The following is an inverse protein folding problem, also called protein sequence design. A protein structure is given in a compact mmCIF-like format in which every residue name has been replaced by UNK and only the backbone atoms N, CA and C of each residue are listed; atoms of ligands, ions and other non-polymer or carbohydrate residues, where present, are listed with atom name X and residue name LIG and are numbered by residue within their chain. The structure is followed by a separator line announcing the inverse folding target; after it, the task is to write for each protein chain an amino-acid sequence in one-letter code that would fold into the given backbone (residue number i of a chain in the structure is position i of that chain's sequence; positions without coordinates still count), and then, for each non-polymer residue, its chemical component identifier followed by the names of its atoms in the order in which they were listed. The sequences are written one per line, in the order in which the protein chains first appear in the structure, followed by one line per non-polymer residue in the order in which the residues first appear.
data_IF_323523010382
#
_entry.id   IF_323523010382
#
_cell.length_a   1.000
_cell.length_b   1.000
_cell.length_c   1.000
_cell.angle_alpha   90.00
_cell.angle_beta   90.00
_cell.angle_gamma   90.00
#
_symmetry.space_group_name_H-M   'P 1'
#
loop_
_entity.id
_entity.type
_entity.pdbx_description
1 polymer ?
#
# COMPACT_ATOMS: atom_id res chain seq x y z
N UNK A 1 12.98 -1.87 3.23
CA UNK A 1 11.82 -2.56 3.62
C UNK A 1 11.54 -3.76 2.21
N UNK A 2 10.83 -3.04 0.71
CA UNK A 2 10.75 -3.62 -0.10
C UNK A 2 11.64 -4.55 -1.21
N UNK A 3 12.74 -4.39 -0.92
CA UNK A 3 14.21 -4.85 -1.47
C UNK A 3 13.79 -6.43 -0.39
N UNK A 4 13.97 -6.80 0.88
CA UNK A 4 13.61 -7.45 1.74
C UNK A 4 12.16 -8.04 1.27
N UNK A 5 11.25 -7.70 1.36
CA UNK A 5 9.59 -8.46 1.25
C UNK A 5 9.66 -9.11 -0.22
N UNK A 6 10.42 -8.45 -1.27
CA UNK A 6 10.89 -9.50 -2.26
C UNK A 6 11.42 -10.43 -2.90
N UNK A 7 12.79 -10.53 -1.76
CA UNK A 7 13.52 -11.40 -1.34
C UNK A 7 13.17 -12.42 -0.83
N UNK A 8 12.31 -12.39 0.22
CA UNK A 8 11.29 -13.02 1.11
C UNK A 8 10.30 -13.98 -0.24
N UNK A 9 10.01 -12.86 -0.76
CA UNK A 9 8.85 -13.62 -1.66
C UNK A 9 9.13 -14.48 -2.79
N UNK A 10 10.18 -14.01 -3.11
CA UNK A 10 11.22 -14.96 -4.18
C UNK A 10 11.63 -16.21 -3.52
N UNK A 11 12.09 -16.11 -2.87
CA UNK A 11 12.50 -17.20 -2.12
C UNK A 11 11.29 -18.54 -1.44
N UNK A 12 10.52 -17.59 -1.28
CA UNK A 12 9.16 -18.53 -1.05
C UNK A 12 8.92 -18.98 -2.21
N UNK A 13 8.62 -18.38 -3.20
CA UNK A 13 8.20 -19.03 -4.35
C UNK A 13 9.10 -19.98 -5.35
N UNK A 14 10.48 -19.70 -4.50
CA UNK A 14 11.34 -21.13 -5.58
C UNK A 14 11.88 -22.07 -4.54
N UNK A 15 10.69 -22.33 -3.46
CA UNK A 15 10.97 -23.64 -2.22
C UNK A 15 9.78 -24.64 -2.87
N UNK A 16 10.45 -25.29 -3.66
CA UNK A 16 9.72 -26.47 -3.59
C UNK A 16 8.89 -27.47 -2.50
N UNK A 17 9.50 -27.08 -1.47
CA UNK A 17 9.24 -28.07 -0.15
C UNK A 17 8.27 -27.05 0.02
N UNK A 18 8.06 -26.03 0.36
CA UNK A 18 7.05 -24.65 0.72
C UNK A 18 5.57 -25.20 -0.07
N UNK A 19 5.97 -25.25 -1.04
CA UNK A 19 4.73 -25.44 -2.35
C UNK A 19 3.80 -26.88 -1.87
N UNK A 20 4.65 -27.83 -1.77
CA UNK A 20 4.06 -29.31 -1.80
C UNK A 20 3.70 -29.12 0.07
N UNK A 21 3.87 -28.47 1.12
CA UNK A 21 2.89 -28.67 1.89
C UNK A 21 1.81 -27.85 2.18
N UNK A 22 1.94 -26.70 1.66
CA UNK A 22 0.52 -25.59 1.58
C UNK A 22 -0.32 -25.78 1.23
N UNK A 23 0.16 -26.72 -0.69
CA UNK A 23 -0.64 -26.29 -1.51
C UNK A 23 -0.60 -24.57 -2.02
N UNK A 24 -1.22 -24.62 -3.66
CA UNK A 24 -1.77 -23.77 -4.13
C UNK A 24 -2.43 -22.62 -3.46
N UNK A 25 -3.22 -22.74 -2.54
CA UNK A 25 -3.86 -21.64 -2.32
C UNK A 25 -3.21 -21.06 -1.03
N UNK A 26 -2.64 -21.71 -0.05
CA UNK A 26 -1.81 -21.47 1.03
C UNK A 26 -0.57 -20.26 0.23
N UNK A 27 -0.19 -20.62 -0.74
CA UNK A 27 1.11 -19.82 -1.42
C UNK A 27 0.24 -18.53 -1.69
N UNK A 28 -0.88 -18.60 -2.48
CA UNK A 28 -1.57 -17.59 -2.63
C UNK A 28 -2.07 -16.59 -1.76
N UNK A 29 -2.56 -16.93 -0.39
CA UNK A 29 -2.78 -16.18 0.37
C UNK A 29 -1.49 -15.53 1.25
N UNK A 30 -0.27 -16.25 0.90
CA UNK A 30 0.87 -15.86 1.51
C UNK A 30 1.47 -14.76 0.99
N UNK A 31 1.84 -15.26 -0.29
CA UNK A 31 2.65 -13.42 -1.04
C UNK A 31 1.21 -13.05 -1.25
N UNK A 32 0.07 -12.90 -1.36
CA UNK A 32 -1.45 -11.43 -1.11
C UNK A 32 -0.64 -10.78 0.58
N UNK A 33 -0.62 -11.76 1.38
CA UNK A 33 -0.28 -11.64 2.74
C UNK A 33 0.52 -10.73 2.89
N UNK A 34 2.11 -11.16 2.18
CA UNK A 34 3.37 -10.48 2.36
C UNK A 34 3.14 -9.06 1.58
N UNK A 35 2.70 -8.94 0.37
CA UNK A 35 2.19 -8.03 -0.52
C UNK A 35 1.37 -7.02 0.34
N UNK A 36 0.64 -7.15 0.96
CA UNK A 36 -0.01 -6.32 1.33
C UNK A 36 0.31 -5.33 2.91
N UNK A 37 1.49 -6.63 3.71
CA UNK A 37 2.19 -6.26 4.59
C UNK A 37 3.29 -4.91 4.05
N UNK A 38 4.23 -5.17 2.57
CA UNK A 38 5.08 -4.66 2.45
C UNK A 38 4.36 -3.75 1.59
N UNK A 39 3.17 -2.91 1.43
CA UNK A 39 2.91 -2.04 0.63
C UNK A 39 2.66 -1.05 2.19
N UNK A 40 1.89 -1.26 3.13
CA UNK A 40 1.44 -0.93 4.39
C UNK A 40 2.96 -0.47 4.82
N UNK A 41 3.97 -0.93 4.97
CA UNK A 41 5.19 -0.58 5.42
C UNK A 41 5.96 0.23 5.00
N UNK A 42 5.90 0.25 3.58
CA UNK A 42 6.42 1.05 2.17
C UNK A 42 5.20 2.37 2.17
N UNK A 43 4.23 2.24 2.74
CA UNK A 43 3.65 3.54 2.49
C UNK A 43 3.96 4.14 3.84
N UNK A 44 3.53 3.24 5.41
CA UNK A 44 4.20 4.31 6.68
C UNK A 44 5.52 5.17 6.81
N UNK A 45 6.28 4.36 5.93
CA UNK A 45 7.82 4.78 5.96
C UNK A 45 8.24 5.72 4.77
N UNK A 46 7.40 6.48 4.37
CA UNK A 46 7.14 7.35 3.54
C UNK A 46 7.29 8.66 4.23
N UNK A 47 8.74 9.63 4.20
CA UNK A 47 9.06 10.70 4.98
C UNK A 47 7.92 11.54 5.53
N UNK A 48 6.98 12.25 4.67
CA UNK A 48 5.57 12.75 5.23
C UNK A 48 4.86 12.14 6.28
N UNK A 49 4.18 10.97 6.16
CA UNK A 49 3.55 10.31 7.22
C UNK A 49 4.39 9.71 8.68
N UNK A 50 5.69 9.21 8.67
CA UNK A 50 6.17 9.11 9.24
C UNK A 50 6.32 10.51 10.11
N UNK A 51 6.53 11.61 9.63
CA UNK A 51 6.80 12.78 10.51
C UNK A 51 5.28 13.28 11.39
N UNK A 52 4.69 12.70 10.23
CA UNK A 52 2.95 12.97 11.11
C UNK A 52 2.75 11.88 11.99
N UNK A 53 3.32 10.79 12.24
CA UNK A 53 3.11 9.83 13.14
C UNK A 53 3.84 9.78 14.38
N UNK A 54 4.72 11.37 14.42
CA UNK A 54 5.93 11.74 15.00
C UNK A 54 5.04 12.87 16.45
N UNK A 55 3.97 13.44 15.33
CA UNK A 55 3.27 14.54 16.07
C UNK A 55 4.06 15.88 15.54
N UNK A 56 4.57 15.65 14.88
CA UNK A 56 5.32 16.50 14.24
C UNK A 56 4.86 17.53 12.84
N UNK A 57 4.74 18.54 13.01
CA UNK A 57 3.93 19.45 11.72
C UNK A 57 5.19 19.39 10.50
N UNK A 58 4.44 18.50 9.26
CA UNK A 58 5.40 18.23 8.37
C UNK A 58 5.30 20.08 7.63
N UNK A 59 4.73 20.78 7.49
CA UNK A 59 5.14 21.57 6.86
C UNK A 59 6.55 22.22 7.28
N UNK A 60 6.85 22.16 8.84
CA UNK A 60 7.94 23.16 9.47
C UNK A 60 9.04 21.88 9.08
N UNK A 61 9.03 21.25 9.30
CA UNK A 61 10.10 20.09 8.76
C UNK A 61 10.36 20.10 7.60
N UNK A 62 9.41 20.25 6.56
CA UNK A 62 10.13 20.07 4.93
C UNK A 62 10.34 21.65 4.64
N UNK A 63 9.95 22.46 4.79
CA UNK A 63 9.76 24.02 4.66
C UNK A 63 11.67 23.99 4.88
N UNK A 64 12.24 23.65 6.23
CA UNK A 64 13.28 23.85 6.92
C UNK A 64 14.60 23.18 5.74
N UNK A 65 14.21 21.90 5.46
CA UNK A 65 14.74 20.81 4.69
C UNK A 65 14.87 21.14 2.98
N UNK A 66 13.82 21.60 2.70
CA UNK A 66 13.36 21.43 1.23
C UNK A 66 13.05 22.93 0.76
N UNK A 67 13.05 23.78 1.30
CA UNK A 67 12.29 25.82 1.34
C UNK A 67 11.32 25.65 1.12
N UNK A 68 10.80 26.66 0.78
CA UNK A 68 9.26 27.56 0.89
C UNK A 68 8.61 27.34 0.12
N UNK A 69 8.88 25.61 -0.93
CA UNK A 69 7.69 25.64 -2.20
C UNK A 69 7.58 23.99 -1.95
N UNK A 70 7.96 23.19 -0.74
CA UNK A 70 7.29 22.36 -1.11
C UNK A 70 6.06 21.51 -0.94
N UNK A 71 5.44 21.31 -2.08
CA UNK A 71 4.26 20.99 -2.08
C UNK A 71 4.07 19.43 -1.45
N UNK A 72 3.25 19.12 -0.26
CA UNK A 72 3.14 17.80 -0.23
C UNK A 72 1.78 17.39 -0.59
N UNK A 73 1.72 16.15 -1.35
CA UNK A 73 0.24 15.87 -2.26
C UNK A 73 0.78 13.95 -1.58
N UNK A 74 -1.23 13.58 -1.81
CA UNK A 74 -0.84 12.24 -1.42
C UNK A 74 -0.85 11.49 -2.50
N UNK A 75 -0.59 12.32 -3.52
CA UNK A 75 -0.44 11.26 -4.96
C UNK A 75 0.28 10.52 -5.29
N UNK A 76 1.45 10.63 -4.43
CA UNK A 76 2.45 9.74 -4.63
C UNK A 76 1.93 8.01 -3.80
N UNK A 77 1.66 8.76 -2.34
CA UNK A 77 1.62 6.76 -1.68
C UNK A 77 0.30 6.69 -2.59
N UNK A 78 -1.26 7.35 -3.32
CA UNK A 78 -2.15 6.78 -4.12
C UNK A 78 -1.53 6.28 -5.32
N UNK A 79 -0.72 7.05 -5.61
CA UNK A 79 -0.41 6.00 -7.27
C UNK A 79 0.60 4.66 -7.11
N UNK A 80 1.48 4.58 -5.94
CA UNK A 80 2.30 3.50 -5.45
C UNK A 80 1.03 2.30 -4.95
N UNK A 81 -0.19 2.70 -4.30
CA UNK A 81 -1.03 2.18 -3.96
C UNK A 81 -1.67 1.65 -5.07
N UNK A 82 -2.19 1.89 -6.22
CA UNK A 82 -2.78 1.83 -7.13
C UNK A 82 -1.68 0.86 -8.70
N UNK A 83 -0.17 1.27 -8.43
CA UNK A 83 0.78 0.65 -9.53
C UNK A 83 0.50 -0.95 -8.96
N UNK A 84 0.56 -1.07 -7.35
CA UNK A 84 1.54 -2.05 -6.67
C UNK A 84 -0.20 -3.13 -6.91
N UNK A 85 -1.55 -2.56 -7.02
CA UNK A 85 -2.61 -3.49 -7.22
C UNK A 85 -2.92 -3.87 -8.03
N UNK A 86 -2.21 -2.88 -9.67
CA UNK A 86 -2.47 -2.86 -11.29
C UNK A 86 -1.35 -4.38 -11.23
N UNK A 87 -0.25 -3.97 -10.65
CA UNK A 87 0.68 -5.48 -10.91
C UNK A 87 0.45 -6.47 -10.42
N UNK A 88 -0.25 -6.59 -9.68
CA UNK A 88 -0.47 -7.88 -9.06
C UNK A 88 -1.47 -8.44 -9.51
N UNK A 89 -2.32 -7.63 -9.87
CA UNK A 89 -3.71 -7.75 -11.07
C UNK A 89 -3.19 -8.58 -12.44
N UNK A 90 -2.22 -7.77 -12.99
CA UNK A 90 -1.44 -8.23 -14.07
C UNK A 90 -0.45 -9.15 -14.32
N UNK A 91 0.57 -8.96 -13.07
CA UNK A 91 1.23 -10.04 -12.80
C UNK A 91 1.32 -11.18 -12.48
N UNK A 92 0.19 -11.37 -11.64
CA UNK A 92 0.12 -12.71 -11.12
C UNK A 92 -1.46 -13.52 -11.16
N UNK A 93 -1.56 -14.66 -11.61
CA UNK A 93 -2.69 -15.28 -12.25
C UNK A 93 -3.47 -15.93 -10.87
N UNK A 94 -3.19 -14.57 -9.85
CA UNK A 94 -4.20 -15.22 -8.61
C UNK A 94 -5.71 -14.93 -8.70
N UNK A 95 -6.39 -15.84 -7.63
CA UNK A 95 -8.00 -16.16 -7.68
C UNK A 95 -8.49 -14.93 -7.03
N UNK A 96 -9.38 -13.84 -7.71
CA UNK A 96 -10.48 -13.09 -7.55
C UNK A 96 -10.62 -13.12 -6.04
N UNK A 97 -10.96 -14.32 -5.12
CA UNK A 97 -11.31 -14.56 -3.87
C UNK A 97 -10.40 -14.31 -3.06
N UNK A 98 -8.79 -14.31 -3.31
CA UNK A 98 -7.80 -14.25 -2.50
C UNK A 98 -7.41 -12.79 -2.79
N UNK A 99 -7.80 -12.23 -3.80
CA UNK A 99 -7.25 -11.02 -3.80
C UNK A 99 -8.49 -9.49 -3.64
N UNK A 100 -9.86 -10.03 -3.15
CA UNK A 100 -10.65 -9.27 -2.34
C UNK A 100 -10.17 -8.94 -0.78
N UNK A 101 -9.30 -9.58 -0.04
CA UNK A 101 -8.79 -9.17 1.22
C UNK A 101 -7.70 -8.35 1.08
N UNK A 102 -7.28 -8.18 -0.11
CA UNK A 102 -5.82 -7.39 -0.04
C UNK A 102 -6.15 -5.77 -0.43
N UNK A 103 -7.43 -6.18 -1.67
CA UNK A 103 -8.17 -4.68 -1.89
C UNK A 103 -8.82 -3.84 -0.84
N UNK A 104 -9.52 -4.68 -0.16
CA UNK A 104 -9.93 -3.92 1.54
C UNK A 104 -8.67 -3.85 2.32
N UNK A 105 -7.94 -4.64 2.14
CA UNK A 105 -6.61 -4.01 3.06
C UNK A 105 -6.24 -2.45 2.67
N UNK A 106 -5.50 -2.24 1.21
CA UNK A 106 -5.19 -1.49 0.70
C UNK A 106 -6.43 0.26 1.14
N UNK A 107 -7.81 -0.25 0.68
CA UNK A 107 -8.99 1.02 0.96
C UNK A 107 -8.49 1.28 2.48
N UNK A 108 -8.39 0.48 2.82
CA UNK A 108 -8.05 0.70 4.48
C UNK A 108 -6.96 1.35 5.35
N UNK A 109 -5.71 0.61 4.40
CA UNK A 109 -4.80 1.53 5.03
C UNK A 109 -4.91 3.22 4.50
N UNK A 110 -5.31 3.37 3.32
CA UNK A 110 -6.01 5.18 2.75
C UNK A 110 -6.36 5.25 4.15
N UNK A 111 -7.57 5.11 3.87
CA UNK A 111 -8.69 5.37 5.14
C UNK A 111 -7.98 5.54 6.86
N UNK A 112 -7.17 4.79 7.05
CA UNK A 112 -6.45 4.99 8.26
C UNK A 112 -5.29 6.55 7.87
N UNK A 113 -4.93 6.51 7.02
CA UNK A 113 -4.04 7.84 6.82
C UNK A 113 -4.66 8.90 6.37
N UNK A 114 -5.62 9.01 5.81
CA UNK A 114 -6.37 9.67 5.98
C UNK A 114 -7.63 10.53 6.87
N UNK A 115 -7.82 9.60 7.33
CA UNK A 115 -8.73 10.13 8.91
C UNK A 115 -8.03 10.01 10.15
N UNK A 116 -7.16 9.25 10.17
CA UNK A 116 -6.07 9.01 11.54
C UNK A 116 -4.92 9.95 11.35
N UNK A 117 -4.04 9.78 10.49
CA UNK A 117 -3.03 10.39 10.48
C UNK A 117 -2.99 11.66 10.11
N UNK A 118 -3.87 12.11 9.41
CA UNK A 118 -4.39 13.31 8.39
C UNK A 118 -3.72 13.50 7.13
N UNK A 119 -4.60 13.39 6.12
CA UNK A 119 -4.24 14.06 5.22
C UNK A 119 -3.61 15.23 4.49
N UNK A 120 -2.74 15.04 3.55
CA UNK A 120 -1.67 16.54 2.71
C UNK A 120 -2.86 17.20 2.29
N UNK A 121 -4.05 16.99 1.89
CA UNK A 121 -5.28 16.96 0.74
C UNK A 121 -6.55 17.87 1.35
N UNK A 122 -5.88 17.64 2.88
CA UNK A 122 -7.29 18.18 3.71
C UNK A 122 -8.79 17.60 3.71
N UNK A 123 -9.53 18.72 3.14
CA UNK A 123 -10.71 18.46 2.80
C UNK A 123 -11.01 17.20 1.68
N UNK A 124 -9.87 17.88 0.26
CA UNK A 124 -10.10 16.50 -0.73
C UNK A 124 -9.62 15.10 -0.60
N UNK A 125 -9.33 14.55 1.00
CA UNK A 125 -8.81 13.52 1.27
C UNK A 125 -10.15 12.43 1.28
N UNK A 126 -11.29 12.78 1.76
CA UNK A 126 -12.42 12.47 1.80
C UNK A 126 -12.93 12.15 -0.43
N UNK A 127 -12.55 12.67 -1.01
CA UNK A 127 -12.89 12.45 -2.52
C UNK A 127 -12.25 11.51 -3.00
N UNK A 128 -10.76 11.27 -2.80
CA UNK A 128 -9.84 10.49 -3.10
C UNK A 128 -9.93 9.48 -2.16
N UNK A 129 -10.34 9.10 -1.65
CA UNK A 129 -10.83 7.78 -0.33
C UNK A 129 -12.27 7.49 -1.32
N UNK A 130 -12.85 8.25 -1.47
CA UNK A 130 -14.39 7.61 -2.67
C UNK A 130 -13.39 7.23 -3.96
N UNK A 131 -13.08 7.79 -4.34
CA UNK A 131 -12.10 7.36 -5.81
C UNK A 131 -11.77 5.78 -5.77
N UNK A 132 -10.66 6.19 -4.75
CA UNK A 132 -10.06 5.21 -4.69
C UNK A 132 -10.52 4.04 -4.44
N UNK A 133 -12.03 3.85 -3.16
CA UNK A 133 -12.63 2.96 -3.39
C UNK A 133 -13.72 2.32 -4.46
N UNK A 134 -14.13 3.55 -5.54
CA UNK A 134 -14.84 3.13 -6.22
C UNK A 134 -13.75 2.38 -7.13
N UNK A 135 -12.21 2.88 -7.32
CA UNK A 135 -11.19 2.64 -8.84
C UNK A 135 -11.36 0.49 -7.98
N UNK A 136 -11.36 0.49 -6.76
CA UNK A 136 -10.87 -0.19 -6.07
C UNK A 136 -11.86 -1.74 -6.61
N UNK A 137 -13.70 -1.03 -6.54
CA UNK A 137 -14.64 -1.70 -6.45
C UNK A 137 -14.54 -2.10 -8.19
N UNK A 138 -13.94 -1.35 -9.02
CA UNK A 138 -14.16 -1.60 -10.60
C UNK A 138 -13.27 -2.63 -10.86
N UNK A 139 -11.94 -2.93 -10.39
CA UNK A 139 -11.27 -3.69 -10.61
C UNK A 139 -11.46 -5.07 -9.96
N UNK A 140 -12.13 -5.12 -8.75
CA UNK A 140 -12.61 -6.20 -8.13
C UNK A 140 -14.05 -7.25 -9.32
N UNK A 141 -14.35 -6.41 -10.44
CA UNK A 141 -15.65 -7.24 -10.96
C UNK A 141 -14.94 -7.56 -12.88
#
# INVERSE_FOLDING_TARGET
ALVVLFGVTTVLLRSQKIFRMMGTLGLECLVTASLTIALWVTVLSLPVYSVKLQGMDVHQVFDEVFGENFYASDSAPLLMIDGLVTLTHVGLPLRWHVMLPMEVAVVLLYAVIALVIGSMEGERSILNLVLLTSLVAASSV
#
